data_IF_896995160843
#
_entry.id   IF_896995160843
#
_cell.length_a   1.000
_cell.length_b   1.000
_cell.length_c   1.000
_cell.angle_alpha   90.00
_cell.angle_beta   90.00
_cell.angle_gamma   90.00
#
_symmetry.space_group_name_H-M   'P 1'
#
loop_
_entity.id
_entity.type
_entity.pdbx_description
1 polymer ?
#
# COMPACT_ATOMS: atom_id res chain seq x y z
N UNK A 1 24.86 29.99 1.97
CA UNK A 1 25.63 29.06 2.92
C UNK A 1 26.04 27.83 1.75
N UNK A 2 27.44 27.94 2.00
CA UNK A 2 28.30 26.86 0.81
C UNK A 2 27.61 25.06 1.17
N UNK A 3 27.02 24.88 0.07
CA UNK A 3 26.28 22.94 0.41
C UNK A 3 27.30 22.48 0.03
N UNK A 4 28.33 22.11 -0.12
CA UNK A 4 29.36 21.39 -0.55
C UNK A 4 28.94 19.79 0.06
N UNK A 5 28.62 19.88 1.02
CA UNK A 5 28.06 17.90 1.35
C UNK A 5 27.06 17.72 0.15
N UNK A 6 26.16 18.52 0.06
CA UNK A 6 24.89 18.03 -0.62
C UNK A 6 25.26 17.84 -2.21
N UNK A 7 26.05 19.12 -2.61
CA UNK A 7 26.57 19.11 -3.76
C UNK A 7 26.81 17.71 -4.31
N UNK A 8 28.13 17.39 -3.33
CA UNK A 8 29.06 16.40 -3.89
C UNK A 8 27.96 14.91 -3.82
N UNK A 9 27.54 14.64 -2.87
CA UNK A 9 26.53 13.62 -2.81
C UNK A 9 25.32 13.20 -4.31
N UNK A 10 24.75 14.80 -4.62
CA UNK A 10 23.80 14.44 -5.54
C UNK A 10 24.96 14.21 -6.81
N UNK A 11 25.88 14.61 -7.11
CA UNK A 11 26.67 14.52 -8.12
C UNK A 11 27.17 13.10 -8.12
N UNK A 12 27.30 12.94 -7.17
CA UNK A 12 27.83 11.03 -7.05
C UNK A 12 26.43 10.51 -7.67
N UNK A 13 25.35 10.28 -6.75
CA UNK A 13 24.24 9.89 -7.43
C UNK A 13 23.64 9.70 -8.63
N UNK A 14 24.00 11.33 -9.25
CA UNK A 14 23.57 11.33 -10.63
C UNK A 14 24.76 10.39 -11.70
N UNK A 15 25.92 10.65 -11.63
CA UNK A 15 26.79 9.97 -12.11
C UNK A 15 26.57 8.35 -12.10
N UNK A 16 26.32 7.82 -10.89
CA UNK A 16 25.35 6.33 -10.88
C UNK A 16 25.06 5.92 -11.98
N UNK A 17 23.95 6.77 -12.66
CA UNK A 17 22.90 6.45 -13.91
C UNK A 17 23.57 7.46 -15.08
N UNK A 18 24.16 8.27 -15.07
CA UNK A 18 24.46 8.56 -16.31
C UNK A 18 26.35 8.67 -16.01
N UNK A 19 26.65 7.53 -16.25
CA UNK A 19 28.36 6.76 -16.33
C UNK A 19 29.22 7.92 -17.31
N UNK A 20 28.61 8.02 -18.43
CA UNK A 20 29.13 8.82 -19.72
C UNK A 20 29.00 10.63 -19.39
N UNK A 21 27.92 10.99 -18.34
CA UNK A 21 28.00 12.49 -18.54
C UNK A 21 29.55 13.36 -18.13
N UNK A 22 30.43 13.99 -19.15
CA UNK A 22 31.32 14.67 -19.23
C UNK A 22 31.83 15.37 -18.11
N UNK A 23 30.52 16.51 -17.80
CA UNK A 23 30.39 17.29 -17.08
C UNK A 23 30.40 16.76 -15.93
N UNK A 24 29.69 15.53 -15.07
CA UNK A 24 29.52 15.10 -14.06
C UNK A 24 31.23 14.47 -13.60
N UNK A 25 31.74 13.97 -14.61
CA UNK A 25 33.16 13.92 -14.53
C UNK A 25 33.92 14.50 -13.95
N UNK A 26 33.72 15.57 -14.39
CA UNK A 26 34.87 17.00 -13.94
C UNK A 26 34.66 17.43 -13.21
N UNK A 27 33.13 17.60 -12.39
CA UNK A 27 32.46 17.96 -11.05
C UNK A 27 33.18 17.25 -10.06
N UNK A 28 32.78 15.36 -10.17
CA UNK A 28 33.41 14.55 -9.18
C UNK A 28 35.12 14.67 -9.45
N UNK A 29 35.84 14.55 -10.35
CA UNK A 29 37.01 15.11 -9.92
C UNK A 29 37.47 16.17 -9.37
N UNK A 30 36.68 17.05 -9.66
CA UNK A 30 37.05 18.47 -9.10
C UNK A 30 37.09 18.10 -7.20
N UNK A 31 35.48 17.45 -7.13
CA UNK A 31 35.09 17.50 -5.95
C UNK A 31 36.27 16.05 -4.99
N UNK A 32 36.90 15.11 -5.19
CA UNK A 32 37.89 14.34 -5.46
C UNK A 32 39.02 15.03 -5.12
N UNK A 33 39.18 15.81 -5.30
CA UNK A 33 40.72 16.78 -4.78
C UNK A 33 40.44 17.51 -3.69
N UNK A 34 39.45 17.66 -2.99
CA UNK A 34 38.93 18.46 -2.00
C UNK A 34 39.15 17.92 -0.40
N UNK A 35 40.19 17.98 0.25
CA UNK A 35 40.42 17.52 1.93
C UNK A 35 39.15 17.00 2.21
N UNK A 36 39.11 15.85 2.61
CA UNK A 36 37.89 14.99 3.40
C UNK A 36 36.28 15.19 2.57
N UNK A 37 36.41 15.00 1.02
CA UNK A 37 35.08 15.05 -0.31
C UNK A 37 34.86 13.75 0.40
N UNK A 38 35.35 12.51 0.20
CA UNK A 38 35.30 11.07 0.16
C UNK A 38 34.24 10.87 1.30
N UNK A 39 34.15 11.63 2.26
CA UNK A 39 33.14 11.40 3.67
C UNK A 39 31.38 11.52 2.84
N UNK A 40 31.53 12.76 2.04
CA UNK A 40 30.19 13.06 1.66
C UNK A 40 29.92 12.47 -0.08
N UNK A 41 30.79 11.72 -0.25
CA UNK A 41 30.98 10.57 -1.40
C UNK A 41 29.16 9.58 -1.28
N UNK A 42 28.64 9.84 -1.21
CA UNK A 42 27.32 9.25 -1.27
C UNK A 42 26.10 8.67 -2.08
N UNK A 43 25.83 7.99 -2.54
CA UNK A 43 24.53 7.67 -3.44
C UNK A 43 22.99 7.98 -2.18
N UNK A 44 22.39 8.86 -2.78
CA UNK A 44 20.90 9.70 -2.11
C UNK A 44 20.09 8.37 -2.66
N UNK A 45 20.29 7.63 -3.60
CA UNK A 45 19.16 6.59 -4.25
C UNK A 45 19.26 5.36 -3.81
N UNK A 46 20.46 5.11 -2.98
CA UNK A 46 20.71 3.23 -2.51
C UNK A 46 19.41 3.31 -1.57
N UNK A 47 19.01 2.09 -1.71
CA UNK A 47 17.75 1.37 -0.83
C UNK A 47 18.68 0.63 0.48
N UNK A 48 17.87 0.54 1.36
CA UNK A 48 18.55 0.10 2.47
C UNK A 48 18.21 -0.82 2.36
N UNK A 49 18.46 -1.95 1.96
CA UNK A 49 18.54 -3.80 1.62
C UNK A 49 20.15 -3.81 0.99
N UNK A 50 19.98 -2.25 -0.31
CA UNK A 50 21.57 -2.57 -0.99
C UNK A 50 22.63 -2.04 -0.49
N UNK A 51 22.24 -1.19 0.69
CA UNK A 51 23.33 -1.11 1.97
C UNK A 51 24.14 -2.14 2.81
N UNK A 52 22.71 -3.08 2.62
CA UNK A 52 22.92 -3.95 3.96
C UNK A 52 23.81 -5.52 2.86
N UNK A 53 23.40 -5.04 1.94
CA UNK A 53 24.05 -6.50 0.46
C UNK A 53 25.39 -6.15 0.50
N UNK A 54 25.64 -4.60 0.22
CA UNK A 54 27.14 -4.35 0.32
C UNK A 54 27.91 -4.78 1.23
N UNK A 55 27.65 -4.08 2.54
CA UNK A 55 27.90 -4.98 3.92
C UNK A 55 28.04 -6.39 3.76
N UNK A 56 27.25 -6.88 3.41
CA UNK A 56 27.32 -8.41 3.63
C UNK A 56 28.55 -9.07 2.42
N UNK A 57 28.21 -8.61 0.88
CA UNK A 57 29.45 -8.92 0.07
C UNK A 57 31.21 -7.96 0.60
N UNK A 58 31.28 -7.44 1.58
CA UNK A 58 32.40 -6.61 1.91
C UNK A 58 32.80 -7.88 3.38
N UNK A 59 32.15 -8.45 4.29
CA UNK A 59 31.59 -9.73 5.28
C UNK A 59 32.49 -10.90 4.24
N UNK A 60 31.62 -10.76 3.31
CA UNK A 60 32.29 -12.35 2.60
C UNK A 60 33.15 -12.39 2.23
N UNK A 61 33.93 -11.18 1.60
CA UNK A 61 35.20 -11.24 0.84
C UNK A 61 36.25 -11.47 2.09
N UNK A 62 36.04 -10.56 3.24
CA UNK A 62 36.80 -10.59 4.75
C UNK A 62 36.79 -12.19 5.37
N UNK A 63 35.95 -13.22 4.77
CA UNK A 63 35.86 -14.11 5.58
C UNK A 63 34.96 -14.14 7.01
N UNK A 64 34.47 -13.36 7.22
CA UNK A 64 33.24 -12.93 8.11
C UNK A 64 32.01 -13.34 7.53
N UNK A 65 32.11 -14.64 7.63
CA UNK A 65 30.41 -15.47 7.14
C UNK A 65 29.34 -15.35 8.45
N UNK A 66 29.88 -14.37 9.45
CA UNK A 66 28.81 -14.48 10.32
C UNK A 66 27.78 -13.27 10.03
N UNK A 67 28.83 -12.35 9.85
CA UNK A 67 28.17 -10.92 9.24
C UNK A 67 27.65 -10.56 8.36
N UNK A 68 28.05 -11.48 7.56
CA UNK A 68 27.56 -11.94 5.84
C UNK A 68 26.44 -12.23 5.80
N UNK A 69 26.24 -13.06 6.52
CA UNK A 69 24.80 -13.96 6.88
C UNK A 69 23.74 -12.96 7.48
N UNK A 70 24.14 -12.82 8.60
CA UNK A 70 22.91 -11.80 9.40
C UNK A 70 22.96 -10.42 8.45
N UNK A 71 23.47 -9.58 7.56
CA UNK A 71 23.22 -8.72 7.05
C UNK A 71 22.37 -9.36 5.53
N UNK A 72 22.67 -10.23 5.06
CA UNK A 72 21.70 -11.41 3.95
C UNK A 72 20.70 -10.95 4.14
N UNK A 73 20.21 -11.28 5.84
CA UNK A 73 19.31 -12.11 6.29
C UNK A 73 18.26 -10.68 6.49
N UNK A 74 19.01 -9.28 7.09
CA UNK A 74 18.38 -8.14 6.94
C UNK A 74 17.87 -7.32 6.02
N UNK A 75 18.90 -7.99 5.02
CA UNK A 75 18.31 -7.27 3.26
C UNK A 75 17.22 -7.80 3.10
N UNK A 76 16.79 -8.92 3.20
CA UNK A 76 15.82 -9.53 2.49
C UNK A 76 14.42 -9.26 2.35
N UNK A 77 13.84 -8.99 3.33
CA UNK A 77 12.44 -8.21 3.46
C UNK A 77 12.21 -6.89 2.95
N UNK A 78 13.22 -6.41 3.24
CA UNK A 78 13.09 -4.79 2.42
C UNK A 78 13.13 -4.65 0.58
N UNK A 79 14.44 -5.84 0.34
CA UNK A 79 14.30 -6.35 -1.31
C UNK A 79 12.77 -6.68 -1.30
N UNK A 80 12.36 -8.01 -0.57
CA UNK A 80 11.22 -8.68 -1.01
C UNK A 80 10.02 -7.68 -1.18
N UNK A 81 10.00 -6.57 -0.26
CA UNK A 81 8.70 -5.19 -0.53
C UNK A 81 8.96 -4.85 -1.92
N UNK A 82 10.26 -4.26 -2.03
CA UNK A 82 10.39 -3.19 -3.06
C UNK A 82 10.26 -4.13 -4.48
N UNK A 83 10.78 -5.67 -4.55
CA UNK A 83 10.38 -6.22 -5.75
C UNK A 83 9.29 -6.62 -5.89
N UNK A 84 8.30 -6.79 -4.82
CA UNK A 84 7.02 -6.52 -4.91
C UNK A 84 6.13 -5.52 -5.59
N UNK A 85 6.36 -4.53 -4.88
CA UNK A 85 6.00 -3.19 -5.23
C UNK A 85 6.25 -2.96 -6.79
N UNK A 86 7.45 -2.80 -6.97
CA UNK A 86 8.17 -3.02 -8.55
C UNK A 86 7.26 -3.95 -9.66
N UNK A 87 7.37 -5.06 -9.26
CA UNK A 87 6.43 -6.66 -10.07
C UNK A 87 4.91 -5.83 -9.52
N UNK A 88 4.51 -5.05 -9.36
CA UNK A 88 3.04 -4.58 -9.04
C UNK A 88 2.99 -3.43 -10.00
N UNK A 89 3.85 -2.66 -10.37
CA UNK A 89 4.21 -1.38 -11.17
C UNK A 89 4.19 -1.59 -12.49
N UNK A 90 4.95 -2.99 -12.71
CA UNK A 90 5.77 -3.06 -14.23
C UNK A 90 4.85 -4.86 -14.91
N UNK A 91 4.06 -5.20 -14.27
CA UNK A 91 3.29 -6.60 -14.94
C UNK A 91 2.16 -5.91 -15.81
N UNK A 92 2.18 -4.73 -15.76
CA UNK A 92 0.70 -3.98 -16.05
C UNK A 92 -0.76 -4.21 -15.95
N UNK A 93 -1.79 -4.27 -16.62
CA UNK A 93 -2.99 -4.74 -16.21
C UNK A 93 -2.70 -5.98 -16.59
N UNK A 94 -2.77 -7.49 -15.93
CA UNK A 94 -3.10 -8.28 -16.45
C UNK A 94 -4.14 -8.72 -16.76
N UNK A 95 -4.86 -8.95 -18.37
CA UNK A 95 -6.28 -9.31 -18.26
C UNK A 95 -6.82 -10.10 -17.69
N UNK A 96 -7.42 -9.91 -16.47
CA UNK A 96 -8.33 -10.52 -15.66
C UNK A 96 -9.37 -11.25 -16.69
N UNK A 97 -9.21 -12.24 -17.18
CA UNK A 97 -10.40 -12.87 -18.29
C UNK A 97 -11.52 -13.57 -17.44
N UNK A 98 -11.02 -14.08 -15.94
CA UNK A 98 -12.61 -14.84 -15.26
C UNK A 98 -12.00 -14.19 -13.58
N UNK A 99 -12.69 -14.02 -13.35
CA UNK A 99 -13.24 -13.99 -11.99
C UNK A 99 -12.02 -14.49 -10.63
N UNK A 100 -11.84 -15.77 -11.36
CA UNK A 100 -11.10 -16.85 -10.25
C UNK A 100 -9.43 -16.00 -10.73
N UNK A 101 -8.96 -15.78 -11.68
CA UNK A 101 -7.86 -15.10 -11.72
C UNK A 101 -7.31 -13.99 -11.20
N UNK A 102 -8.30 -13.34 -10.84
CA UNK A 102 -8.21 -12.01 -9.71
C UNK A 102 -7.83 -12.26 -8.56
N UNK A 103 -9.18 -13.45 -7.91
CA UNK A 103 -8.60 -13.85 -6.37
C UNK A 103 -7.42 -14.82 -6.39
N UNK A 104 -6.99 -15.45 -6.96
CA UNK A 104 -5.53 -15.68 -6.97
C UNK A 104 -4.31 -15.02 -7.14
N UNK A 105 -4.42 -14.21 -7.82
CA UNK A 105 -3.05 -13.22 -7.58
C UNK A 105 -3.15 -12.35 -6.58
N UNK A 106 -4.56 -12.03 -5.89
CA UNK A 106 -4.22 -11.42 -4.40
C UNK A 106 -4.18 -11.83 -3.31
N UNK A 107 -4.62 -13.74 -3.09
CA UNK A 107 -4.76 -14.45 -2.19
C UNK A 107 -3.45 -15.12 -1.95
N UNK A 108 -2.56 -15.14 -3.15
CA UNK A 108 -1.02 -16.26 -3.03
C UNK A 108 0.22 -15.51 -2.07
N UNK A 109 -0.36 -14.21 -1.68
CA UNK A 109 0.61 -13.33 -1.18
C UNK A 109 0.42 -13.54 0.43
N UNK A 110 -0.77 -13.33 0.75
CA UNK A 110 -1.38 -13.93 1.91
C UNK A 110 -2.87 -14.68 2.33
N UNK A 111 -2.32 -16.12 2.28
CA UNK A 111 -3.37 -16.79 2.31
C UNK A 111 -3.98 -17.15 4.19
N UNK A 112 -3.38 -16.68 4.92
CA UNK A 112 -3.63 -16.09 6.09
C UNK A 112 -4.59 -15.31 6.30
N UNK A 113 -4.66 -14.03 5.31
CA UNK A 113 -5.36 -12.93 5.33
C UNK A 113 -6.96 -13.46 4.59
N UNK A 114 -6.74 -14.60 3.61
CA UNK A 114 -7.09 -14.43 2.55
C UNK A 114 -8.85 -15.33 3.55
N UNK A 115 -8.30 -16.03 4.45
CA UNK A 115 -9.52 -16.86 4.59
C UNK A 115 -10.46 -15.93 6.03
N UNK A 116 -9.75 -14.92 6.61
CA UNK A 116 -10.67 -14.53 7.29
C UNK A 116 -11.52 -13.22 6.15
N UNK A 117 -10.80 -12.75 5.36
CA UNK A 117 -11.59 -12.07 4.58
C UNK A 117 -12.45 -12.50 3.92
N UNK A 118 -12.62 -13.86 3.69
CA UNK A 118 -13.81 -14.34 3.09
C UNK A 118 -15.19 -14.07 3.97
N UNK A 119 -14.59 -14.72 5.58
CA UNK A 119 -15.45 -15.14 6.41
C UNK A 119 -16.23 -13.46 6.97
N UNK A 120 -15.69 -12.43 6.49
CA UNK A 120 -15.84 -11.12 6.99
C UNK A 120 -16.93 -10.74 5.51
N UNK A 121 -16.45 -10.88 4.59
CA UNK A 121 -17.21 -10.85 3.34
C UNK A 121 -18.98 -11.24 3.51
N UNK A 122 -19.00 -12.06 3.94
CA UNK A 122 -19.87 -13.16 4.05
C UNK A 122 -21.17 -12.37 4.98
N UNK A 123 -20.64 -11.71 5.87
CA UNK A 123 -21.55 -11.14 7.24
C UNK A 123 -22.33 -10.35 5.89
N UNK A 124 -21.73 -9.67 5.31
CA UNK A 124 -22.91 -8.35 4.67
C UNK A 124 -23.30 -9.38 3.38
N UNK A 125 -22.81 -10.56 2.60
CA UNK A 125 -23.48 -11.26 1.52
C UNK A 125 -23.50 -12.69 1.84
N UNK A 126 -23.87 -12.75 2.66
CA UNK A 126 -24.46 -14.83 2.89
C UNK A 126 -24.50 -16.14 1.56
N UNK A 127 -24.74 -15.16 0.63
CA UNK A 127 -25.16 -16.02 -0.34
C UNK A 127 -24.72 -15.83 -1.93
N UNK A 128 -23.36 -15.27 -1.23
CA UNK A 128 -22.39 -15.29 -2.53
C UNK A 128 -22.03 -16.83 -2.46
N UNK A 129 -21.90 -17.51 -3.71
CA UNK A 129 -21.72 -18.72 -3.94
C UNK A 129 -20.04 -18.27 -4.47
N UNK A 130 -19.69 -17.53 -4.85
CA UNK A 130 -17.88 -17.52 -4.82
C UNK A 130 -17.10 -17.74 -3.84
N UNK A 131 -17.88 -16.73 -2.50
CA UNK A 131 -17.49 -16.37 -1.45
C UNK A 131 -17.44 -17.89 -0.37
N UNK A 132 -18.40 -18.49 -0.29
CA UNK A 132 -18.47 -19.73 -0.19
C UNK A 132 -17.74 -20.82 -0.29
N UNK A 133 -17.58 -21.09 -1.72
CA UNK A 133 -16.44 -21.87 -2.07
C UNK A 133 -15.13 -21.70 -2.02
N UNK A 134 -14.58 -20.35 -1.85
CA UNK A 134 -13.39 -20.11 -1.11
C UNK A 134 -12.89 -20.49 -0.42
N UNK A 135 -14.34 -20.29 1.03
CA UNK A 135 -14.26 -20.82 2.11
C UNK A 135 -13.87 -22.08 2.31
N UNK A 136 -14.86 -23.48 1.68
CA UNK A 136 -14.27 -24.16 1.45
C UNK A 136 -13.32 -24.77 0.61
N UNK A 137 -12.65 -24.63 -0.03
CA UNK A 137 -11.50 -24.41 -0.49
C UNK A 137 -10.30 -23.95 0.70
N UNK A 138 -10.41 -23.16 1.25
CA UNK A 138 -9.68 -22.89 2.39
C UNK A 138 -9.12 -23.87 3.78
N UNK A 139 -10.50 -24.16 3.41
CA UNK A 139 -11.16 -25.15 4.89
C UNK A 139 -10.35 -26.78 4.18
N UNK A 140 -10.37 -26.92 2.94
CA UNK A 140 -9.74 -28.48 2.49
C UNK A 140 -8.47 -28.31 2.34
N UNK A 141 -7.91 -27.11 2.21
CA UNK A 141 -6.06 -27.04 2.52
C UNK A 141 -5.64 -26.56 3.86
N UNK A 142 -6.81 -26.62 4.93
CA UNK A 142 -6.35 -25.71 5.77
C UNK A 142 -5.22 -26.13 6.63
N UNK A 143 -4.47 -27.99 7.06
CA UNK A 143 -3.24 -28.19 7.43
C UNK A 143 -2.33 -27.88 6.21
N UNK A 144 -2.16 -28.09 4.74
CA UNK A 144 -1.36 -27.76 3.75
C UNK A 144 -0.61 -26.18 4.08
N UNK A 145 -1.46 -25.18 4.46
CA UNK A 145 -0.96 -24.12 5.11
C UNK A 145 -1.20 -23.16 6.23
N UNK A 146 -1.33 -24.27 7.39
CA UNK A 146 -1.05 -24.11 8.51
C UNK A 146 -1.99 -23.30 9.26
N UNK A 147 -3.29 -23.33 8.47
CA UNK A 147 -4.49 -22.51 9.34
C UNK A 147 -5.27 -22.82 10.06
N UNK A 148 -5.19 -22.01 11.44
CA UNK A 148 -6.33 -21.96 12.36
C UNK A 148 -7.21 -21.90 12.49
N UNK A 149 -8.37 -22.17 13.54
CA UNK A 149 -9.23 -22.00 13.40
C UNK A 149 -9.92 -20.36 13.45
N UNK A 150 -9.01 -19.86 14.41
CA UNK A 150 -9.18 -18.30 14.57
C UNK A 150 -9.46 -17.83 13.03
N UNK A 151 -8.23 -18.19 12.10
CA UNK A 151 -8.56 -17.40 10.56
C UNK A 151 -9.98 -17.37 9.92
N UNK A 152 -10.96 -18.68 10.51
CA UNK A 152 -12.10 -18.99 10.12
C UNK A 152 -13.09 -18.27 10.92
N UNK A 153 -12.74 -17.06 11.66
CA UNK A 153 -13.43 -16.35 11.86
C UNK A 153 -13.53 -14.74 11.15
N UNK A 154 -14.56 -13.83 11.20
CA UNK A 154 -14.76 -12.28 11.20
C UNK A 154 -13.83 -11.71 11.47
N UNK A 155 -13.47 -10.75 10.41
CA UNK A 155 -12.13 -9.65 11.23
C UNK A 155 -13.39 -8.57 12.34
N UNK A 156 -12.28 -8.31 13.41
CA UNK A 156 -12.76 -7.61 14.26
C UNK A 156 -13.70 -6.63 13.75
N UNK A 157 -13.02 -5.74 13.05
CA UNK A 157 -13.38 -4.22 12.74
C UNK A 157 -14.38 -4.19 11.38
N UNK A 158 -14.81 -5.92 10.82
CA UNK A 158 -15.69 -5.95 9.94
C UNK A 158 -16.95 -6.33 10.31
N UNK A 159 -17.02 -6.92 11.64
CA UNK A 159 -17.73 -7.55 12.83
C UNK A 159 -18.64 -5.92 13.40
N UNK A 160 -17.63 -5.25 13.74
CA UNK A 160 -18.14 -3.83 14.28
C UNK A 160 -19.28 -2.87 13.37
N UNK A 161 -18.34 -3.23 11.79
CA UNK A 161 -18.87 -2.31 10.50
C UNK A 161 -20.13 -2.74 10.61
N UNK A 162 -20.52 -4.21 10.34
CA UNK A 162 -21.99 -4.88 10.21
C UNK A 162 -22.92 -4.27 11.28
N UNK A 163 -22.07 -4.57 12.48
CA UNK A 163 -23.49 -3.63 13.41
C UNK A 163 -23.85 -2.56 13.54
N UNK A 164 -23.05 -1.62 12.98
CA UNK A 164 -23.23 0.05 13.12
C UNK A 164 -24.39 0.04 11.79
N UNK A 165 -23.48 -0.51 10.65
CA UNK A 165 -24.84 -0.52 9.26
C UNK A 165 -26.29 -1.21 9.37
N UNK A 166 -26.22 -2.35 10.37
CA UNK A 166 -27.29 -2.86 10.67
C UNK A 166 -28.08 -1.92 11.13
N UNK A 167 -28.02 -1.56 12.40
CA UNK A 167 -28.75 -0.39 13.22
C UNK A 167 -28.94 0.81 12.52
N UNK A 168 -28.21 1.14 11.43
CA UNK A 168 -28.16 2.57 11.11
C UNK A 168 -29.65 2.29 9.41
N UNK A 169 -29.69 0.81 9.48
CA UNK A 169 -30.57 0.69 8.34
C UNK A 169 -32.30 0.55 8.70
N UNK A 170 -31.61 0.19 10.18
CA UNK A 170 -33.77 0.00 10.85
C UNK A 170 -34.07 1.20 11.67
N UNK A 171 -32.72 2.08 11.98
CA UNK A 171 -33.52 3.65 12.23
C UNK A 171 -33.67 4.15 10.75
N UNK A 172 -33.26 3.78 9.83
CA UNK A 172 -33.76 4.51 8.35
C UNK A 172 -34.63 3.82 8.42
N UNK A 173 -35.26 2.36 8.00
CA UNK A 173 -36.93 1.72 7.79
C UNK A 173 -37.21 2.03 9.01
N UNK A 174 -37.23 2.74 10.00
CA UNK A 174 -38.61 3.18 11.03
C UNK A 174 -38.43 4.69 10.71
N UNK A 175 -37.74 5.21 10.04
CA UNK A 175 -37.62 6.99 9.85
C UNK A 175 -38.11 6.88 8.48
N UNK A 176 -38.49 6.38 7.80
CA UNK A 176 -38.99 6.16 6.21
C UNK A 176 -40.80 5.51 6.29
N UNK A 177 -40.57 4.61 7.47
CA UNK A 177 -42.32 4.23 8.04
C UNK A 177 -43.13 5.25 8.39
N UNK A 178 -42.22 6.16 9.37
CA UNK A 178 -42.91 6.67 10.58
C UNK A 178 -42.95 8.32 10.29
N UNK A 179 -42.13 8.74 9.82
CA UNK A 179 -41.89 10.39 9.56
C UNK A 179 -41.40 10.85 8.32
N UNK A 180 -42.02 10.27 7.58
CA UNK A 180 -42.20 10.67 5.88
C UNK A 180 -43.33 12.37 6.00
N UNK A 181 -42.81 13.06 5.08
CA UNK A 181 -43.47 13.87 4.88
C UNK A 181 -45.31 13.89 4.68
N UNK A 182 -45.60 13.92 5.39
CA UNK A 182 -47.26 14.51 5.25
C UNK A 182 -47.00 15.94 6.12
N UNK A 183 -47.47 17.37 5.07
CA UNK A 183 -47.90 18.17 5.51
C UNK A 183 -46.82 19.60 5.16
N UNK A 184 -46.23 19.37 4.44
CA UNK A 184 -44.78 20.79 4.07
C UNK A 184 -45.28 20.66 2.69
N UNK A 185 -46.43 21.67 2.32
CA UNK A 185 -46.81 22.11 1.65
C UNK A 185 -46.22 23.57 0.63
N UNK A 186 -46.54 23.62 -0.87
CA UNK A 186 -45.95 23.99 -1.85
C UNK A 186 -44.90 25.46 -1.10
N UNK A 187 -43.55 25.16 -0.99
CA UNK A 187 -43.09 26.50 -0.94
C UNK A 187 -43.51 27.60 -2.27
N UNK A 188 -44.19 28.65 -1.68
CA UNK A 188 -44.28 30.06 -1.94
C UNK A 188 -42.75 30.62 -2.41
N UNK A 189 -42.39 30.32 -4.11
CA UNK A 189 -41.50 31.17 -3.97
C UNK A 189 -41.83 32.96 -4.34
N UNK A 190 -41.77 33.61 -2.89
CA UNK A 190 -42.49 34.94 -2.65
C UNK A 190 -41.03 35.68 -1.77
N UNK A 191 -39.87 35.06 -2.00
CA UNK A 191 -38.82 35.73 -1.26
C UNK A 191 -38.03 37.11 -2.42
N UNK A 192 -38.16 36.63 -3.39
CA UNK A 192 -37.62 37.58 -4.28
C UNK A 192 -38.27 38.51 -4.94
N UNK A 193 -39.33 38.34 -4.81
CA UNK A 193 -40.00 39.75 -5.94
C UNK A 193 -40.32 40.77 -4.08
N UNK A 194 -40.50 40.49 -2.94
CA UNK A 194 -40.06 41.51 -1.85
C UNK A 194 -38.82 42.18 -1.59
N UNK A 195 -37.45 41.58 -2.17
CA UNK A 195 -36.58 42.52 -1.98
C UNK A 195 -36.10 43.58 -3.29
N UNK A 196 -37.12 43.50 -4.05
CA UNK A 196 -37.18 43.99 -5.26
C UNK A 196 -38.10 45.44 -5.04
N UNK A 197 -39.15 45.34 -4.55
CA UNK A 197 -39.82 46.51 -3.67
C UNK A 197 -39.16 47.53 -2.78
N UNK A 198 -38.09 47.02 -1.70
CA UNK A 198 -37.59 47.46 -0.45
C UNK A 198 -36.72 48.30 -1.11
N UNK A 199 -36.18 47.87 -2.44
CA UNK A 199 -35.50 48.99 -2.71
C UNK A 199 -35.45 50.17 -4.27
N UNK A 200 -36.78 50.02 -4.19
CA UNK A 200 -37.42 51.15 -5.09
C UNK A 200 -38.52 52.27 -4.22
N UNK A 201 -37.97 52.56 -3.04
CA UNK A 201 -38.88 53.28 -2.41
C UNK A 201 -38.04 54.12 -1.66
#
# INVERSE_FOLDING_TARGET
>A
ANNLPKAIAAAHTFLLKHPDDEMMKRNMAYYKSLPGAEDYIKDLETKSYESLFIRAVRAYNGENWRTSITDMELALPDFFKAFYECLAACEGSREIKDFKDFYLSIAVNDLKNAAPCAVSYLLFDQNDKVMQQNLVYYQYHRDTWGLLDEHFQPRPEAVQFFNVTTLQKELYDFAKENIMDDDEGEVVEYVDDLLELEETS
#
